data_IF_257938710461
#
_entry.id   IF_257938710461
#
_cell.length_a   1.000
_cell.length_b   1.000
_cell.length_c   1.000
_cell.angle_alpha   90.00
_cell.angle_beta   90.00
_cell.angle_gamma   90.00
#
_symmetry.space_group_name_H-M   'P 1'
#
loop_
_entity.id
_entity.type
_entity.pdbx_description
1 polymer ?
#
# COMPACT_ATOMS: atom_id res chain seq x y z
N UNK A 1 7.17 0.91 54.46
CA UNK A 1 5.20 0.51 54.03
C UNK A 1 5.50 0.66 52.23
N UNK A 2 6.19 0.23 51.24
CA UNK A 2 6.03 -1.51 50.85
C UNK A 2 4.38 -1.87 50.17
N UNK A 3 4.82 -1.18 48.99
CA UNK A 3 5.22 -2.32 47.88
C UNK A 3 5.11 -1.58 46.66
N UNK A 4 6.64 -2.15 45.74
CA UNK A 4 6.66 -2.59 44.37
C UNK A 4 6.05 -3.25 43.61
N UNK A 5 5.26 -2.98 42.37
CA UNK A 5 4.87 -4.13 41.75
C UNK A 5 5.53 -3.76 40.10
N UNK A 6 6.58 -4.68 40.74
CA UNK A 6 7.38 -5.16 39.45
C UNK A 6 6.25 -6.48 38.27
N UNK A 7 6.44 -6.08 36.75
CA UNK A 7 5.79 -6.79 35.97
C UNK A 7 6.94 -7.52 34.95
N UNK A 8 6.83 -8.52 35.12
CA UNK A 8 7.12 -9.58 35.59
C UNK A 8 8.06 -10.25 33.83
N UNK A 9 8.85 -9.61 33.14
CA UNK A 9 9.21 -9.93 31.65
C UNK A 9 9.72 -11.80 31.56
N UNK A 10 8.38 -12.31 30.86
CA UNK A 10 8.67 -13.63 30.88
C UNK A 10 10.04 -14.03 29.35
N UNK A 11 11.22 -14.68 30.13
CA UNK A 11 12.03 -14.99 29.66
C UNK A 11 12.00 -16.26 28.70
N UNK A 12 11.43 -16.46 27.88
CA UNK A 12 11.81 -17.59 27.00
C UNK A 12 13.08 -18.59 27.27
N UNK A 13 12.88 -19.53 28.44
CA UNK A 13 14.06 -20.28 28.67
C UNK A 13 14.30 -21.22 27.29
N UNK A 14 15.28 -20.73 26.60
CA UNK A 14 15.63 -22.07 25.74
C UNK A 14 16.06 -23.34 26.44
N UNK A 15 15.41 -24.13 26.02
CA UNK A 15 16.13 -25.68 26.81
C UNK A 15 17.22 -26.47 26.46
N UNK A 16 18.52 -25.86 25.95
CA UNK A 16 19.51 -26.42 25.90
C UNK A 16 19.74 -27.69 26.71
N UNK A 17 18.96 -29.15 25.72
CA UNK A 17 19.41 -30.55 25.94
C UNK A 17 20.58 -30.49 25.65
N UNK A 18 21.85 -30.28 26.36
CA UNK A 18 23.31 -31.09 26.87
C UNK A 18 22.57 -32.55 26.28
N UNK A 19 23.48 -33.20 25.19
CA UNK A 19 23.18 -34.40 25.25
C UNK A 19 24.27 -35.18 26.03
N UNK A 20 24.34 -36.35 26.82
CA UNK A 20 25.11 -36.58 27.74
C UNK A 20 26.59 -37.41 26.57
N UNK A 21 27.66 -37.10 26.81
CA UNK A 21 28.69 -37.55 26.12
C UNK A 21 29.14 -38.99 26.77
N UNK A 22 28.84 -40.46 26.05
CA UNK A 22 29.23 -41.75 26.12
C UNK A 22 30.64 -41.53 26.24
N UNK A 23 31.34 -42.39 26.89
CA UNK A 23 32.61 -42.68 27.25
C UNK A 23 32.72 -43.72 26.31
N UNK A 24 34.03 -43.89 25.26
CA UNK A 24 34.01 -45.00 23.97
C UNK A 24 35.25 -45.60 25.19
N UNK A 25 34.88 -47.24 25.38
CA UNK A 25 35.41 -48.10 25.34
C UNK A 25 36.33 -48.74 24.17
N UNK A 26 37.34 -49.18 23.62
CA UNK A 26 38.08 -49.57 23.23
C UNK A 26 37.72 -51.13 22.96
N UNK A 27 37.00 -51.93 22.13
CA UNK A 27 37.54 -53.08 21.47
C UNK A 27 36.40 -53.50 20.75
N UNK A 28 37.54 -54.49 19.41
CA UNK A 28 36.97 -55.19 18.39
C UNK A 28 35.99 -54.52 17.28
N UNK A 29 36.37 -55.44 15.92
CA UNK A 29 36.35 -54.80 14.86
C UNK A 29 34.60 -55.02 14.24
N UNK A 30 34.91 -54.43 13.04
CA UNK A 30 33.79 -54.47 12.44
C UNK A 30 32.31 -54.53 12.58
N UNK A 31 31.92 -53.07 12.77
CA UNK A 31 30.37 -52.83 12.43
C UNK A 31 30.32 -51.43 12.27
N UNK A 32 30.28 -50.57 11.08
CA UNK A 32 30.01 -49.52 11.03
C UNK A 32 28.25 -49.58 10.81
N UNK A 33 27.51 -49.87 11.68
CA UNK A 33 26.21 -49.42 11.67
C UNK A 33 26.11 -48.32 12.33
N UNK A 34 26.53 -47.29 11.99
CA UNK A 34 25.71 -45.74 12.49
C UNK A 34 24.15 -46.05 12.80
N UNK A 35 23.39 -46.19 14.07
CA UNK A 35 22.23 -46.54 13.97
C UNK A 35 20.89 -45.87 13.25
N UNK A 36 20.60 -46.39 12.58
CA UNK A 36 19.12 -45.56 11.29
C UNK A 36 18.44 -45.13 11.62
N UNK A 37 18.41 -45.00 12.99
CA UNK A 37 17.86 -43.90 14.14
C UNK A 37 18.35 -42.64 14.14
N UNK A 38 19.46 -41.92 14.07
CA UNK A 38 19.68 -41.05 13.96
C UNK A 38 19.34 -40.45 12.72
N UNK A 39 19.44 -40.83 11.45
CA UNK A 39 19.71 -40.96 10.62
C UNK A 39 18.01 -40.18 9.67
N UNK A 40 17.10 -41.00 10.65
CA UNK A 40 15.81 -41.22 10.34
C UNK A 40 15.36 -39.78 11.26
N UNK A 41 15.63 -39.98 12.49
CA UNK A 41 15.35 -38.29 13.24
C UNK A 41 15.86 -37.13 12.80
N UNK A 42 17.16 -37.19 12.07
CA UNK A 42 17.15 -36.05 11.40
C UNK A 42 16.86 -35.32 10.12
N UNK A 43 16.07 -36.76 9.68
CA UNK A 43 15.38 -36.94 8.28
C UNK A 43 13.92 -36.27 8.30
N UNK A 44 13.44 -36.81 9.46
CA UNK A 44 11.98 -36.31 10.22
C UNK A 44 12.21 -34.78 10.37
N UNK A 45 13.02 -33.64 11.04
CA UNK A 45 13.48 -32.40 11.32
C UNK A 45 14.05 -31.58 9.94
N UNK A 46 13.76 -32.39 8.69
CA UNK A 46 14.81 -31.78 7.75
C UNK A 46 13.62 -31.04 7.27
N UNK A 47 14.23 -29.28 6.72
CA UNK A 47 13.09 -28.48 6.35
C UNK A 47 12.86 -28.42 4.67
N UNK A 48 11.67 -28.32 4.77
CA UNK A 48 11.24 -28.76 2.90
C UNK A 48 11.92 -27.71 2.15
N UNK A 49 12.10 -28.49 1.17
CA UNK A 49 12.64 -27.92 -0.53
C UNK A 49 12.21 -26.40 -0.53
N UNK A 50 11.30 -26.00 -0.65
CA UNK A 50 10.34 -24.87 -0.19
C UNK A 50 10.52 -23.81 0.93
N UNK A 51 10.83 -24.23 2.00
CA UNK A 51 11.30 -23.64 3.34
C UNK A 51 12.78 -22.75 2.90
N UNK A 52 13.83 -23.86 2.49
CA UNK A 52 15.16 -24.02 2.38
C UNK A 52 15.32 -22.71 1.10
N UNK A 53 13.96 -23.20 0.10
CA UNK A 53 14.05 -21.77 -1.20
C UNK A 53 13.70 -20.28 -0.53
N UNK A 54 13.00 -20.07 0.75
CA UNK A 54 12.21 -19.11 0.95
C UNK A 54 13.73 -18.22 1.79
N UNK A 55 14.34 -19.16 2.07
CA UNK A 55 15.17 -18.68 3.24
C UNK A 55 16.70 -18.55 2.20
N UNK A 56 16.57 -18.31 1.00
CA UNK A 56 17.81 -18.23 0.25
C UNK A 56 18.66 -19.38 0.71
N UNK A 57 18.62 -20.31 1.06
CA UNK A 57 19.75 -21.46 0.94
C UNK A 57 19.65 -22.48 -0.32
N UNK A 58 18.13 -22.25 -0.79
CA UNK A 58 18.66 -23.34 -1.80
C UNK A 58 18.24 -22.44 -3.11
N UNK A 59 18.24 -22.69 -4.19
CA UNK A 59 18.11 -21.21 -5.51
C UNK A 59 16.84 -22.15 -5.87
N UNK A 60 15.89 -20.95 -6.61
CA UNK A 60 14.44 -21.24 -7.16
C UNK A 60 15.06 -21.71 -8.49
N UNK A 61 14.83 -22.97 -8.90
CA UNK A 61 14.68 -23.77 -10.08
C UNK A 61 13.80 -23.43 -11.19
N UNK A 62 12.60 -22.70 -10.96
CA UNK A 62 12.09 -22.14 -12.22
C UNK A 62 12.61 -21.36 -13.00
N UNK A 63 13.65 -20.33 -12.38
CA UNK A 63 14.03 -19.69 -13.09
C UNK A 63 15.23 -20.20 -14.00
N UNK A 64 15.63 -21.10 -13.88
CA UNK A 64 16.37 -22.00 -15.11
C UNK A 64 15.78 -22.03 -16.21
N UNK A 65 14.27 -22.83 -16.19
CA UNK A 65 13.85 -23.32 -17.22
C UNK A 65 14.15 -22.85 -18.41
N UNK A 66 13.40 -21.33 -18.48
CA UNK A 66 13.28 -20.65 -19.11
C UNK A 66 14.70 -20.14 -20.31
N UNK A 67 15.31 -20.31 -19.98
CA UNK A 67 16.90 -19.94 -20.57
C UNK A 67 17.56 -20.85 -21.90
N UNK A 68 16.83 -22.33 -21.84
CA UNK A 68 17.22 -23.22 -22.34
C UNK A 68 17.60 -22.97 -24.17
N UNK A 69 16.72 -21.87 -24.85
CA UNK A 69 16.49 -22.01 -25.99
C UNK A 69 17.20 -21.43 -27.03
N UNK A 70 18.42 -20.70 -26.31
CA UNK A 70 19.13 -20.00 -26.82
C UNK A 70 20.56 -19.89 -26.26
N UNK A 71 21.81 -21.26 -26.38
CA UNK A 71 23.38 -21.16 -26.27
C UNK A 71 23.50 -22.15 -26.72
N UNK A 72 23.84 -22.64 -27.64
CA UNK A 72 24.92 -23.68 -28.37
C UNK A 72 26.23 -22.96 -28.31
N UNK A 73 27.17 -23.31 -27.14
CA UNK A 73 27.99 -23.26 -27.07
C UNK A 73 28.91 -24.08 -25.95
N UNK A 74 29.73 -24.48 -26.17
CA UNK A 74 30.05 -25.75 -25.18
C UNK A 74 31.56 -25.23 -24.00
N UNK A 75 30.80 -24.71 -22.53
CA UNK A 75 31.84 -24.85 -21.85
C UNK A 75 31.21 -25.01 -20.16
N UNK A 76 31.99 -26.33 -20.03
CA UNK A 76 32.31 -26.72 -18.76
C UNK A 76 31.99 -25.89 -17.76
N UNK A 77 31.34 -26.11 -16.70
CA UNK A 77 31.48 -25.75 -14.89
C UNK A 77 31.36 -24.60 -14.50
N UNK A 78 30.93 -23.73 -14.86
CA UNK A 78 30.62 -22.57 -14.15
C UNK A 78 29.55 -21.60 -14.07
N UNK A 79 28.24 -22.51 -13.91
CA UNK A 79 26.44 -22.14 -14.20
C UNK A 79 25.97 -21.65 -12.95
N UNK A 80 26.62 -21.22 -11.45
CA UNK A 80 26.64 -21.06 -10.34
C UNK A 80 25.91 -19.56 -10.32
N UNK A 81 27.10 -18.92 -10.43
CA UNK A 81 27.20 -17.29 -10.33
C UNK A 81 26.25 -16.20 -11.50
N UNK A 82 26.34 -16.53 -12.66
CA UNK A 82 25.79 -16.00 -13.90
C UNK A 82 24.36 -15.47 -13.65
N UNK A 83 23.63 -16.35 -13.24
CA UNK A 83 22.01 -16.05 -13.22
C UNK A 83 21.48 -15.31 -12.17
N UNK A 84 22.48 -14.72 -11.26
CA UNK A 84 21.99 -14.03 -10.11
C UNK A 84 22.86 -12.24 -10.56
N UNK A 85 23.69 -12.83 -11.42
CA UNK A 85 24.45 -11.04 -11.93
C UNK A 85 23.57 -10.31 -12.71
N UNK A 86 22.89 -11.25 -13.62
CA UNK A 86 21.66 -10.73 -14.48
C UNK A 86 20.81 -10.37 -13.69
N UNK A 87 20.35 -10.53 -13.04
CA UNK A 87 19.18 -9.53 -11.58
C UNK A 87 19.68 -8.86 -11.29
N UNK A 88 21.12 -8.69 -10.91
CA UNK A 88 21.91 -7.93 -10.59
C UNK A 88 22.21 -6.10 -11.57
N UNK A 89 22.25 -7.08 -12.35
CA UNK A 89 22.59 -6.15 -13.43
C UNK A 89 21.55 -5.00 -13.94
N UNK A 90 20.01 -5.89 -14.13
CA UNK A 90 18.55 -5.16 -14.09
C UNK A 90 18.20 -4.40 -13.34
N UNK A 91 18.33 -4.72 -12.34
CA UNK A 91 17.85 -4.20 -10.65
C UNK A 91 18.77 -2.88 -10.85
N UNK A 92 20.24 -3.11 -10.78
CA UNK A 92 21.26 -1.85 -10.76
C UNK A 92 20.74 -1.25 -11.74
N UNK A 93 20.62 -1.31 -13.09
CA UNK A 93 20.07 0.07 -14.47
C UNK A 93 18.78 0.42 -13.64
N UNK A 94 17.57 -0.19 -13.43
CA UNK A 94 16.46 0.33 -12.65
C UNK A 94 17.10 1.64 -11.91
N UNK A 95 17.54 0.87 -10.56
CA UNK A 95 18.12 1.78 -9.42
C UNK A 95 18.68 3.14 -10.32
N UNK A 96 19.34 3.17 -11.39
CA UNK A 96 20.59 4.36 -11.68
C UNK A 96 18.94 5.01 -12.36
N UNK A 97 18.26 4.83 -13.10
CA UNK A 97 16.90 5.62 -13.49
C UNK A 97 16.63 6.13 -12.55
N UNK A 98 16.16 5.41 -11.83
CA UNK A 98 15.45 5.87 -10.68
C UNK A 98 15.68 7.42 -9.31
N UNK A 99 17.32 6.79 -9.39
CA UNK A 99 17.91 7.77 -8.69
C UNK A 99 18.29 8.77 -9.33
N UNK A 100 18.17 8.79 -10.90
CA UNK A 100 18.73 9.99 -12.20
C UNK A 100 17.37 10.82 -12.01
N UNK A 101 16.16 10.48 -11.45
CA UNK A 101 14.99 10.98 -11.69
C UNK A 101 14.27 11.68 -10.02
N UNK A 102 15.56 11.14 -8.68
CA UNK A 102 14.86 11.33 -7.44
C UNK A 102 14.63 12.88 -7.62
N UNK A 103 13.25 13.49 -7.16
CA UNK A 103 13.35 14.79 -6.61
C UNK A 103 13.88 15.53 -5.51
N UNK A 104 14.15 16.79 -5.23
CA UNK A 104 14.54 17.39 -4.33
C UNK A 104 13.62 17.23 -3.45
N UNK A 105 14.09 17.57 -2.38
CA UNK A 105 13.16 17.64 -1.02
C UNK A 105 12.18 18.36 -0.89
N UNK A 106 12.78 19.60 -1.18
CA UNK A 106 11.36 20.71 -1.20
C UNK A 106 10.27 19.91 -2.43
N UNK A 107 10.27 19.73 -3.51
CA UNK A 107 9.64 19.07 -4.13
C UNK A 107 8.62 18.15 -3.37
N UNK A 108 9.23 17.41 -2.51
CA UNK A 108 8.38 16.20 -1.88
C UNK A 108 7.74 17.32 -0.54
N UNK A 109 8.35 18.47 -0.06
CA UNK A 109 7.33 19.24 0.99
C UNK A 109 6.46 19.94 0.16
N UNK A 110 6.39 20.45 -0.90
CA UNK A 110 5.40 21.23 -1.86
C UNK A 110 4.25 20.52 -2.09
N UNK A 111 4.63 18.99 -2.21
CA UNK A 111 3.48 18.01 -2.98
C UNK A 111 2.61 17.35 -0.97
N UNK A 112 3.31 18.21 -0.26
CA UNK A 112 2.92 17.28 1.31
C UNK A 112 3.24 15.74 1.54
N UNK A 113 4.42 15.30 1.18
CA UNK A 113 4.62 14.12 1.27
C UNK A 113 5.32 14.14 2.85
N UNK A 114 6.90 15.64 2.81
CA UNK A 114 7.63 15.45 3.69
C UNK A 114 6.81 16.71 4.42
N UNK A 115 7.08 16.58 6.01
CA UNK A 115 6.53 17.49 6.50
C UNK A 115 7.69 17.81 7.79
N UNK A 116 7.98 19.53 7.44
CA UNK A 116 8.99 19.80 8.60
C UNK A 116 9.78 20.23 8.39
N UNK A 117 10.48 21.55 7.52
CA UNK A 117 12.04 21.65 7.22
C UNK A 117 12.84 21.27 8.01
N UNK A 118 13.06 21.26 9.29
CA UNK A 118 13.60 21.33 10.29
C UNK A 118 13.66 20.28 11.23
N UNK A 119 13.15 18.99 11.58
CA UNK A 119 12.88 18.54 12.95
C UNK A 119 13.33 17.04 12.45
N UNK A 120 13.92 16.34 13.42
CA UNK A 120 14.00 15.15 13.54
C UNK A 120 12.90 14.03 13.25
N UNK A 121 13.21 13.33 12.43
CA UNK A 121 11.73 12.16 12.36
C UNK A 121 11.26 11.49 13.40
N UNK A 122 11.73 11.21 14.51
CA UNK A 122 11.05 10.87 15.95
C UNK A 122 10.49 11.52 15.88
N UNK A 123 10.22 13.31 15.98
CA UNK A 123 10.08 14.32 16.54
C UNK A 123 8.34 14.44 15.90
N UNK A 124 8.79 14.44 14.47
CA UNK A 124 7.62 14.91 13.69
C UNK A 124 6.42 14.59 13.76
N UNK A 125 5.96 13.77 13.84
CA UNK A 125 4.87 12.94 14.31
C UNK A 125 3.60 13.62 15.62
N UNK A 126 4.53 13.61 16.47
CA UNK A 126 3.89 14.55 18.06
C UNK A 126 3.72 15.27 17.09
N UNK A 127 4.38 16.84 16.88
CA UNK A 127 4.52 18.05 17.13
C UNK A 127 3.34 18.30 16.06
N UNK A 128 3.16 17.34 14.87
CA UNK A 128 2.20 17.68 13.90
C UNK A 128 0.57 17.35 14.20
N UNK A 129 0.66 16.09 15.69
CA UNK A 129 -0.68 15.97 15.82
C UNK A 129 -0.85 17.50 17.08
N UNK A 130 0.16 17.93 18.03
CA UNK A 130 -0.05 18.87 19.11
C UNK A 130 -0.61 20.33 18.17
N UNK A 131 0.49 20.52 16.70
CA UNK A 131 -0.55 21.58 16.41
C UNK A 131 -1.57 21.57 15.01
N UNK A 132 -1.94 19.96 14.74
CA UNK A 132 -3.63 20.22 14.76
C UNK A 132 -4.30 20.67 15.96
N UNK A 133 -3.80 19.88 16.89
CA UNK A 133 -4.55 20.21 17.85
C UNK A 133 -4.79 21.19 18.77
N UNK A 134 -4.01 22.35 18.73
CA UNK A 134 -3.98 23.59 19.01
C UNK A 134 -5.01 24.37 17.76
N UNK A 135 -4.47 24.47 16.73
CA UNK A 135 -5.80 24.94 15.50
C UNK A 135 -6.85 24.38 15.69
N UNK A 136 -7.41 23.25 16.05
CA UNK A 136 -8.29 22.83 16.22
C UNK A 136 -9.35 23.76 17.47
N UNK A 137 -8.26 23.50 18.91
CA UNK A 137 -8.91 24.50 19.70
C UNK A 137 -9.17 26.01 19.64
N UNK A 138 -8.14 26.40 18.61
CA UNK A 138 -8.29 27.96 18.02
C UNK A 138 -9.94 28.14 17.00
N UNK A 139 -9.95 27.12 16.84
CA UNK A 139 -11.15 27.20 15.51
C UNK A 139 -12.17 26.97 15.99
N UNK A 140 -12.44 25.90 17.58
CA UNK A 140 -13.39 26.12 18.29
C UNK A 140 -13.85 27.00 18.63
N UNK A 141 -13.10 27.70 19.23
CA UNK A 141 -13.24 29.08 20.38
C UNK A 141 -13.52 30.45 19.06
N UNK A 142 -13.17 30.37 17.58
CA UNK A 142 -13.75 31.20 16.93
C UNK A 142 -15.06 30.79 16.39
N UNK A 143 -15.44 29.38 16.56
CA UNK A 143 -16.45 29.34 16.10
C UNK A 143 -17.62 28.79 17.05
N UNK A 144 -17.27 29.04 18.43
CA UNK A 144 -18.02 29.48 19.37
C UNK A 144 -18.45 31.38 19.75
N UNK A 145 -17.53 31.46 19.22
CA UNK A 145 -17.80 33.15 19.12
C UNK A 145 -18.54 33.85 17.87
N UNK A 146 -18.81 33.01 17.09
CA UNK A 146 -19.33 33.18 16.10
C UNK A 146 -20.38 34.17 15.91
N UNK A 147 -20.69 35.80 15.47
CA UNK A 147 -21.98 36.35 15.81
C UNK A 147 -22.76 35.99 14.80
N UNK A 148 -24.05 35.74 15.73
CA UNK A 148 -25.41 35.38 15.36
C UNK A 148 -25.75 36.86 14.00
N UNK A 149 -26.58 36.29 12.86
CA UNK A 149 -27.75 36.86 11.95
C UNK A 149 -28.11 38.41 12.77
N UNK A 150 -28.44 38.26 13.78
CA UNK A 150 -29.59 39.13 14.93
C UNK A 150 -28.56 39.76 15.71
N UNK A 151 -26.94 39.25 15.99
CA UNK A 151 -25.94 40.19 16.65
C UNK A 151 -25.63 41.76 16.34
N UNK A 152 -26.37 42.77 16.87
CA UNK A 152 -25.88 44.43 16.57
C UNK A 152 -24.54 44.52 16.20
N UNK A 153 -23.62 43.98 16.87
CA UNK A 153 -22.09 43.98 16.34
C UNK A 153 -22.20 43.65 14.57
N UNK A 154 -22.87 43.06 14.31
CA UNK A 154 -22.46 42.33 12.95
C UNK A 154 -22.75 42.98 11.95
N UNK A 155 -22.19 44.08 10.81
CA UNK A 155 -22.21 44.74 10.15
C UNK A 155 -23.05 43.99 9.40
N UNK A 156 -24.21 43.76 8.41
CA UNK A 156 -24.60 42.56 7.32
C UNK A 156 -23.72 42.95 6.05
N UNK A 157 -22.94 42.54 5.87
CA UNK A 157 -21.99 42.18 4.53
C UNK A 157 -23.31 41.80 3.58
N UNK A 158 -23.60 40.95 3.43
CA UNK A 158 -24.65 40.68 2.35
C UNK A 158 -25.98 41.44 2.37
N UNK A 159 -25.89 42.74 1.61
CA UNK A 159 -27.32 43.29 1.09
C UNK A 159 -27.81 43.22 0.21
N UNK A 160 -29.20 42.93 0.07
CA UNK A 160 -29.60 42.44 -1.12
C UNK A 160 -29.66 44.04 -1.83
N UNK A 161 -29.67 44.26 -3.09
CA UNK A 161 -30.01 45.57 -4.09
C UNK A 161 -31.38 44.91 -4.50
N UNK A 162 -32.60 46.47 -3.96
CA UNK A 162 -33.80 46.28 -4.37
C UNK A 162 -34.17 46.24 -5.50
N UNK A 163 -33.26 46.75 -6.15
CA UNK A 163 -33.86 46.34 -7.49
C UNK A 163 -32.68 45.14 -8.87
N UNK A 164 -33.85 44.54 -9.27
CA UNK A 164 -33.09 43.38 -10.24
C UNK A 164 -32.81 43.65 -11.25
N UNK A 165 -31.94 43.55 -12.12
CA UNK A 165 -31.36 43.85 -13.47
C UNK A 165 -31.97 42.73 -13.97
N UNK A 166 -33.19 42.46 -14.82
CA UNK A 166 -33.50 41.80 -15.70
C UNK A 166 -32.93 42.12 -16.85
N UNK A 167 -31.48 41.45 -17.29
CA UNK A 167 -30.97 41.14 -18.63
C UNK A 167 -31.83 40.71 -19.78
N UNK A 168 -32.13 40.83 -20.51
CA UNK A 168 -32.49 40.37 -21.79
C UNK A 168 -31.70 39.49 -22.14
N UNK A 169 -32.26 37.83 -21.54
CA UNK A 169 -31.51 36.91 -22.61
C UNK A 169 -32.06 36.76 -23.83
N UNK A 170 -30.99 36.03 -24.50
CA UNK A 170 -31.44 35.34 -25.76
C UNK A 170 -32.49 35.04 -26.41
N UNK A 171 -33.49 35.33 -27.05
CA UNK A 171 -34.72 35.06 -27.56
C UNK A 171 -34.72 33.62 -27.82
N UNK A 172 -35.86 33.08 -27.69
CA UNK A 172 -36.43 31.83 -28.06
C UNK A 172 -35.94 31.57 -29.39
N UNK A 173 -35.83 32.39 -30.38
CA UNK A 173 -35.47 32.21 -31.66
C UNK A 173 -34.12 32.27 -32.24
N UNK A 174 -33.30 32.49 -31.09
CA UNK A 174 -32.01 32.62 -31.19
C UNK A 174 -31.40 31.17 -30.49
N UNK A 175 -31.97 31.52 -29.34
CA UNK A 175 -31.46 29.56 -28.20
C UNK A 175 -32.50 29.12 -28.05
N UNK A 176 -32.71 28.17 -28.54
CA UNK A 176 -34.01 27.05 -27.96
C UNK A 176 -33.47 26.09 -26.30
N UNK A 177 -34.41 27.02 -25.95
CA UNK A 177 -34.16 25.64 -24.50
C UNK A 177 -34.97 24.63 -24.27
N UNK A 178 -35.88 24.39 -25.78
CA UNK A 178 -36.35 23.04 -25.54
C UNK A 178 -35.54 21.78 -25.99
N UNK A 179 -35.65 20.42 -24.93
CA UNK A 179 -35.17 19.27 -25.17
C UNK A 179 -34.23 18.88 -27.30
N UNK A 180 -33.32 18.80 -27.55
CA UNK A 180 -33.22 19.01 -28.85
C UNK A 180 -34.08 17.61 -29.68
N UNK A 181 -34.63 18.04 -30.49
CA UNK A 181 -35.37 17.02 -31.47
C UNK A 181 -34.59 16.09 -31.60
N UNK A 182 -33.53 15.70 -32.56
CA UNK A 182 -32.31 14.71 -32.24
C UNK A 182 -31.67 14.53 -31.32
N UNK A 183 -32.25 14.52 -29.95
CA UNK A 183 -31.01 14.17 -28.69
C UNK A 183 -31.34 12.60 -28.93
N UNK A 184 -29.99 11.92 -29.09
CA UNK A 184 -29.55 11.02 -29.31
C UNK A 184 -30.06 10.06 -28.51
N UNK A 185 -30.88 10.24 -26.43
CA UNK A 185 -31.38 9.77 -26.10
C UNK A 185 -32.83 8.44 -27.02
N UNK A 186 -33.44 9.51 -27.76
CA UNK A 186 -34.58 8.96 -28.50
C UNK A 186 -34.31 8.49 -29.96
N UNK A 187 -33.22 8.07 -29.89
CA UNK A 187 -32.75 7.03 -31.42
C UNK A 187 -31.61 5.56 -30.47
N UNK A 188 -32.13 5.65 -29.31
CA UNK A 188 -31.41 4.17 -28.53
C UNK A 188 -32.49 3.20 -28.78
N UNK A 189 -31.59 2.17 -29.37
CA UNK A 189 -32.47 0.78 -29.65
C UNK A 189 -32.82 0.17 -27.97
N UNK A 190 -33.55 -0.63 -27.95
CA UNK A 190 -33.41 -1.06 -26.71
C UNK A 190 -32.29 -2.04 -26.47
N UNK A 191 -31.90 -2.55 -27.44
CA UNK A 191 -30.45 -3.59 -27.45
C UNK A 191 -29.49 -2.34 -26.75
N UNK A 192 -29.16 -1.22 -27.50
CA UNK A 192 -28.67 -0.29 -26.96
C UNK A 192 -28.48 0.57 -25.95
N UNK A 193 -29.49 0.22 -25.52
CA UNK A 193 -30.11 1.08 -23.73
C UNK A 193 -29.78 0.02 -22.67
N UNK A 194 -30.22 -1.59 -22.80
CA UNK A 194 -29.29 -2.39 -22.17
C UNK A 194 -27.88 -2.34 -22.02
N UNK A 195 -27.39 -2.55 -23.25
CA UNK A 195 -25.29 -2.26 -23.17
C UNK A 195 -24.97 -0.97 -22.18
N UNK A 196 -25.59 0.11 -22.53
CA UNK A 196 -25.58 1.38 -21.75
C UNK A 196 -25.45 1.36 -20.72
N UNK A 197 -26.39 0.48 -20.18
CA UNK A 197 -27.29 0.33 -18.46
C UNK A 197 -25.62 -0.76 -17.98
N UNK A 198 -25.40 -1.80 -18.73
CA UNK A 198 -24.64 -2.49 -18.27
C UNK A 198 -23.00 -2.03 -18.11
N UNK A 199 -22.83 -1.27 -19.00
CA UNK A 199 -21.92 -0.68 -19.11
C UNK A 199 -21.59 0.22 -17.96
N UNK A 200 -22.56 1.76 -17.50
CA UNK A 200 -22.48 2.42 -16.40
C UNK A 200 -23.24 1.30 -14.83
N UNK A 201 -23.36 0.44 -15.23
CA UNK A 201 -23.11 -0.33 -14.03
C UNK A 201 -21.80 -0.95 -13.29
N UNK A 202 -21.16 -1.11 -14.23
CA UNK A 202 -19.71 -1.74 -14.45
C UNK A 202 -18.59 -1.13 -14.33
N UNK A 203 -19.14 0.26 -14.13
CA UNK A 203 -18.51 1.60 -13.62
C UNK A 203 -18.35 2.31 -13.15
N UNK A 204 -19.80 1.75 -12.59
CA UNK A 204 -20.31 2.34 -11.11
C UNK A 204 -19.40 1.63 -10.35
N UNK A 205 -19.19 0.09 -10.35
CA UNK A 205 -19.07 -0.67 -9.56
C UNK A 205 -17.72 -0.95 -9.55
N UNK A 206 -16.72 -1.12 -10.02
CA UNK A 206 -15.64 -1.34 -10.47
C UNK A 206 -14.55 -0.15 -10.77
N UNK A 207 -14.84 1.07 -11.83
CA UNK A 207 -14.10 2.42 -11.80
C UNK A 207 -14.42 3.55 -10.57
N UNK A 208 -15.69 3.80 -10.43
CA UNK A 208 -16.44 4.65 -9.95
C UNK A 208 -15.76 4.85 -8.27
N UNK A 209 -14.44 5.73 -7.68
CA UNK A 209 -14.21 5.79 -6.25
C UNK A 209 -15.23 6.26 -5.69
N UNK A 210 -15.95 5.70 -4.64
CA UNK A 210 -17.26 5.72 -3.35
C UNK A 210 -16.53 5.37 -2.10
N UNK A 211 -16.99 6.39 -1.61
CA UNK A 211 -16.56 6.83 0.20
C UNK A 211 -17.47 5.38 0.39
N UNK A 212 -16.86 4.54 1.73
CA UNK A 212 -17.40 3.86 1.94
C UNK A 212 -18.86 3.59 2.95
N UNK A 213 -19.24 4.53 3.73
CA UNK A 213 -20.20 5.32 4.13
C UNK A 213 -21.36 5.33 3.51
N UNK A 214 -21.11 5.94 1.62
CA UNK A 214 -21.47 5.77 0.74
C UNK A 214 -22.43 5.28 0.18
N UNK A 215 -21.91 3.95 -0.31
CA UNK A 215 -21.60 2.71 -0.87
C UNK A 215 -23.27 2.29 -1.05
N UNK A 216 -23.47 2.08 0.36
CA UNK A 216 -25.09 1.66 0.42
C UNK A 216 -26.22 2.44 -0.34
N UNK A 217 -25.82 4.07 -1.25
CA UNK A 217 -26.27 4.58 -1.96
C UNK A 217 -26.46 4.75 -3.29
N UNK A 218 -25.25 3.43 -3.47
CA UNK A 218 -25.31 3.03 -5.22
C UNK A 218 -25.92 1.92 -5.71
N UNK A 219 -26.82 2.33 -6.73
CA UNK A 219 -28.09 1.90 -7.21
C UNK A 219 -27.39 1.29 -8.46
N UNK A 220 -27.59 -0.29 -9.13
CA UNK A 220 -27.65 -0.82 -10.21
C UNK A 220 -28.97 -1.51 -10.15
N UNK A 221 -28.97 -1.27 -11.97
CA UNK A 221 -30.31 -0.95 -12.49
C UNK A 221 -29.79 -2.58 -13.78
#
# INVERSE_FOLDING_TARGET
MSEEKGSSTSINSISSTISERSERSSEDGSNLDFPKSVLERKLSLRPSKEDLKLRNILRNEEENENKNEKSETESSNESGVVTQNINFEKTSKQLKSILKKRPERSVLEDMNILIGRSMDPSIVATQQNLKRAQLLNAMENLMRDRPTINDASVQKVIHFNESVEVLPTFRKSEYSRRPDINSTFKHLTPQLKMQIREELNEYKKHEMQVHESSLRNTLFH
#
